data_IF_006780149947
#
_entry.id   IF_006780149947
#
_cell.length_a   1.000
_cell.length_b   1.000
_cell.length_c   1.000
_cell.angle_alpha   90.00
_cell.angle_beta   90.00
_cell.angle_gamma   90.00
#
_symmetry.space_group_name_H-M   'P 1'
#
loop_
_entity.id
_entity.type
_entity.pdbx_description
1 polymer ?
#
# COMPACT_ATOMS: atom_id res chain seq x y z
N UNK A 1 13.16 26.58 -5.11
CA UNK A 1 11.38 26.57 -4.15
C UNK A 1 10.82 25.31 -4.20
N UNK A 2 11.27 24.17 -3.57
CA UNK A 2 10.17 23.32 -3.74
C UNK A 2 9.36 23.27 -2.80
N UNK A 3 8.10 23.21 -3.87
CA UNK A 3 6.74 22.78 -3.68
C UNK A 3 6.86 21.15 -2.83
N UNK A 4 6.54 21.82 -1.33
CA UNK A 4 5.90 20.31 -0.42
C UNK A 4 5.10 19.75 -1.12
N UNK A 5 4.95 19.05 -1.85
CA UNK A 5 4.08 17.53 -2.22
C UNK A 5 3.28 17.32 -1.16
N UNK A 6 2.39 17.96 -1.12
CA UNK A 6 1.22 17.42 0.43
C UNK A 6 0.29 15.90 -0.43
N UNK A 7 0.78 15.45 -1.49
CA UNK A 7 0.05 14.35 -2.05
C UNK A 7 0.65 13.26 -1.51
N UNK A 8 -0.30 12.27 -1.30
CA UNK A 8 0.80 10.60 -1.27
C UNK A 8 1.05 9.87 -2.39
N UNK A 9 2.49 9.74 -1.93
CA UNK A 9 3.07 8.99 -3.14
C UNK A 9 2.22 7.94 -4.01
N UNK A 10 2.28 7.93 -5.31
CA UNK A 10 1.17 7.54 -5.82
C UNK A 10 2.25 6.69 -7.60
N UNK A 11 1.60 5.69 -8.09
CA UNK A 11 2.47 4.98 -8.83
C UNK A 11 0.70 4.93 -10.00
N UNK A 12 0.55 4.82 -11.38
CA UNK A 12 -0.37 4.04 -12.07
C UNK A 12 0.25 3.01 -12.99
N UNK A 13 -0.75 1.57 -12.61
CA UNK A 13 -0.15 0.46 -13.34
C UNK A 13 -0.93 0.52 -14.52
N UNK A 14 -0.84 -0.53 -16.18
CA UNK A 14 -1.35 -1.22 -16.82
C UNK A 14 -1.53 -2.40 -16.75
N UNK A 15 -2.36 -3.09 -17.03
CA UNK A 15 -2.67 -4.40 -17.01
C UNK A 15 -1.70 -5.44 -16.95
N UNK A 16 -0.06 -5.29 -17.69
CA UNK A 16 0.73 -6.09 -17.21
C UNK A 16 2.06 -5.54 -16.13
N UNK A 17 1.20 -4.54 -15.49
CA UNK A 17 1.80 -4.20 -14.06
C UNK A 17 3.03 -3.12 -14.10
N UNK A 18 3.13 -2.84 -15.19
CA UNK A 18 4.00 -2.07 -15.90
C UNK A 18 3.61 -0.02 -15.42
N UNK A 19 4.81 0.27 -15.33
CA UNK A 19 4.08 1.61 -14.42
C UNK A 19 3.98 2.89 -15.45
N UNK A 20 3.04 3.45 -15.97
CA UNK A 20 2.65 4.06 -16.83
C UNK A 20 2.48 6.04 -16.61
N UNK A 21 2.65 5.83 -15.19
CA UNK A 21 2.65 7.10 -14.44
C UNK A 21 3.03 7.12 -13.05
N UNK A 22 3.98 8.32 -12.16
CA UNK A 22 4.69 8.51 -11.38
C UNK A 22 3.99 9.41 -10.79
N UNK A 23 3.81 9.75 -9.81
CA UNK A 23 3.47 10.74 -9.30
C UNK A 23 4.52 11.81 -8.50
N UNK A 24 4.51 13.15 -8.21
CA UNK A 24 5.13 13.99 -8.00
C UNK A 24 6.12 13.38 -6.65
N UNK A 25 5.35 13.01 -5.26
CA UNK A 25 6.28 12.69 -4.47
C UNK A 25 6.80 11.24 -5.02
N UNK A 26 6.28 10.24 -5.46
CA UNK A 26 6.55 9.12 -5.57
C UNK A 26 8.21 9.01 -6.40
N UNK A 27 7.95 9.97 -7.69
CA UNK A 27 9.32 10.28 -8.56
C UNK A 27 10.49 10.76 -7.52
N UNK A 28 10.08 11.63 -6.37
CA UNK A 28 11.30 12.48 -5.20
C UNK A 28 11.57 11.58 -4.83
N UNK A 29 11.26 10.50 -4.39
CA UNK A 29 11.79 9.57 -3.06
C UNK A 29 12.14 8.31 -4.20
N UNK A 30 11.95 8.09 -5.13
CA UNK A 30 12.03 6.64 -5.73
C UNK A 30 12.65 7.08 -7.15
N UNK A 31 13.12 7.81 -7.68
CA UNK A 31 13.55 8.24 -9.08
C UNK A 31 12.81 8.01 -10.28
N UNK A 32 12.88 7.59 -11.22
CA UNK A 32 12.54 7.51 -12.47
C UNK A 32 11.79 6.75 -12.57
N UNK A 33 10.68 6.00 -12.85
CA UNK A 33 10.08 4.85 -12.45
C UNK A 33 9.54 4.16 -13.90
N UNK A 34 8.54 5.06 -15.09
CA UNK A 34 7.94 5.17 -15.50
C UNK A 34 8.43 4.60 -16.72
N UNK A 35 7.61 3.22 -17.25
CA UNK A 35 7.77 2.33 -18.22
C UNK A 35 8.56 0.92 -17.98
N UNK A 36 8.95 0.79 -16.12
CA UNK A 36 9.40 -0.22 -16.01
C UNK A 36 7.98 -1.20 -15.41
N UNK A 37 8.26 -2.27 -15.46
CA UNK A 37 7.65 -3.32 -14.70
C UNK A 37 7.96 -3.28 -13.20
N UNK A 38 7.22 -2.98 -12.16
CA UNK A 38 6.71 -3.06 -11.01
C UNK A 38 7.51 -4.16 -10.26
N UNK A 39 7.26 -5.23 -10.67
CA UNK A 39 7.95 -6.44 -9.80
C UNK A 39 9.30 -6.41 -10.33
N UNK A 40 9.98 -6.30 -11.38
CA UNK A 40 11.29 -5.64 -12.13
C UNK A 40 11.87 -4.34 -10.97
N UNK A 41 11.21 -3.55 -10.91
CA UNK A 41 11.44 -2.35 -10.02
C UNK A 41 11.78 -2.45 -8.84
N UNK A 42 10.98 -3.48 -7.98
CA UNK A 42 11.02 -4.12 -6.74
C UNK A 42 11.08 -5.26 -6.99
N UNK A 43 12.52 -5.87 -6.71
CA UNK A 43 12.41 -7.46 -6.63
C UNK A 43 11.89 -7.99 -5.40
N UNK A 44 11.38 -9.10 -5.57
CA UNK A 44 10.74 -9.60 -4.08
C UNK A 44 9.67 -9.26 -3.92
N UNK A 45 9.12 -8.33 -4.49
CA UNK A 45 7.84 -7.61 -4.19
C UNK A 45 6.30 -8.24 -4.50
N UNK A 46 6.75 -9.16 -5.62
CA UNK A 46 5.61 -9.61 -6.26
C UNK A 46 4.51 -10.72 -5.26
N UNK A 47 5.21 -11.56 -4.10
CA UNK A 47 4.67 -12.58 -3.55
C UNK A 47 3.71 -11.94 -2.52
N UNK A 48 4.11 -10.50 -2.53
CA UNK A 48 3.33 -9.63 -1.10
C UNK A 48 2.38 -9.22 -1.45
N UNK A 49 2.42 -7.91 -2.73
CA UNK A 49 1.78 -7.16 -3.20
C UNK A 49 1.07 -7.61 -4.11
N UNK A 50 1.23 -8.54 -5.02
CA UNK A 50 0.04 -9.31 -6.47
C UNK A 50 -1.14 -9.61 -5.87
N UNK A 51 -1.42 -10.59 -4.67
CA UNK A 51 -2.59 -10.83 -3.98
C UNK A 51 -3.50 -10.37 -4.12
N UNK A 52 -2.98 -8.63 -3.66
CA UNK A 52 -4.05 -7.63 -3.33
C UNK A 52 -4.67 -6.90 -4.40
N UNK A 53 -3.12 -6.98 -5.85
CA UNK A 53 -3.43 -5.71 -6.65
C UNK A 53 -4.39 -6.97 -7.77
N UNK A 54 -4.22 -8.01 -7.81
CA UNK A 54 -5.17 -9.33 -8.55
C UNK A 54 -6.33 -8.96 -7.81
N UNK A 55 -7.17 -8.68 -6.40
CA UNK A 55 -8.37 -8.42 -5.78
C UNK A 55 -8.81 -7.18 -6.36
N UNK A 56 -8.20 -6.34 -6.16
CA UNK A 56 -8.34 -5.36 -6.40
C UNK A 56 -9.14 -5.41 -8.27
N UNK A 57 -8.29 -5.72 -9.38
CA UNK A 57 -8.31 -5.43 -10.22
C UNK A 57 -9.91 -6.70 -10.51
N UNK A 58 -9.76 -7.57 -9.56
CA UNK A 58 -10.98 -8.81 -9.79
C UNK A 58 -12.51 -8.26 -9.02
N UNK A 59 -12.24 -7.46 -8.21
CA UNK A 59 -13.84 -7.16 -7.64
C UNK A 59 -14.14 -5.60 -8.06
N UNK A 60 -13.30 -4.86 -8.59
CA UNK A 60 -13.84 -3.77 -8.97
C UNK A 60 -13.53 -2.53 -7.83
N UNK A 61 -13.18 -3.34 -6.86
CA UNK A 61 -13.55 -2.23 -5.47
C UNK A 61 -12.08 -1.82 -4.84
N UNK A 62 -11.90 -1.00 -4.23
CA UNK A 62 -10.39 -0.31 -3.29
C UNK A 62 -10.04 -1.29 -2.19
N UNK A 63 -8.65 -1.53 -3.07
CA UNK A 63 -8.20 -2.47 -1.52
C UNK A 63 -7.17 -1.94 -0.93
N UNK A 64 -7.41 -1.87 0.62
CA UNK A 64 -6.56 -1.28 1.75
C UNK A 64 -5.45 -2.59 1.90
N UNK A 65 -4.04 -2.44 2.80
CA UNK A 65 -3.41 -3.31 3.56
C UNK A 65 -2.36 -2.56 4.22
N UNK A 66 -1.49 -3.39 5.33
CA UNK A 66 -0.41 -2.95 5.53
C UNK A 66 0.23 -4.18 5.15
N UNK A 67 2.03 -3.79 4.50
CA UNK A 67 2.69 -4.94 4.05
C UNK A 67 4.21 -4.41 4.62
N UNK A 68 4.98 -5.26 4.94
CA UNK A 68 6.20 -4.56 5.25
C UNK A 68 7.11 -5.08 3.77
N UNK A 69 8.15 -4.75 3.43
CA UNK A 69 9.22 -3.95 2.32
C UNK A 69 10.17 -3.56 2.59
N UNK A 70 11.78 -4.19 2.59
CA UNK A 70 12.64 -3.24 2.07
C UNK A 70 12.85 -2.43 3.81
N UNK A 71 12.42 -3.29 4.98
CA UNK A 71 12.50 -2.86 5.57
C UNK A 71 11.36 -1.51 6.45
N UNK A 72 10.68 -0.98 5.51
CA UNK A 72 9.58 -0.35 5.30
C UNK A 72 8.18 -0.95 5.76
N UNK A 73 7.65 -0.43 6.83
CA UNK A 73 6.07 -0.89 7.06
C UNK A 73 5.46 0.26 6.16
N UNK A 74 4.39 -0.22 5.36
CA UNK A 74 3.97 0.68 4.34
C UNK A 74 2.02 0.30 4.89
N UNK A 75 1.24 1.22 4.64
CA UNK A 75 -0.02 1.19 4.39
C UNK A 75 -0.56 1.54 2.49
N UNK A 76 -0.66 0.66 2.06
CA UNK A 76 -0.99 0.67 0.67
C UNK A 76 -2.47 0.67 0.42
N UNK A 77 -2.87 1.28 -0.67
CA UNK A 77 -4.53 1.43 -1.23
C UNK A 77 -4.22 1.05 -2.39
N UNK A 78 -4.70 0.31 -2.79
CA UNK A 78 -4.71 0.09 -4.40
C UNK A 78 -6.68 0.33 -5.12
N UNK A 79 -6.00 0.93 -6.31
CA UNK A 79 -7.94 1.89 -6.27
C UNK A 79 -7.52 1.27 -8.21
N UNK A 80 -8.51 0.54 -8.49
CA UNK A 80 -8.60 -0.39 -10.06
C UNK A 80 -9.71 1.28 -10.98
N UNK A 81 -9.31 1.66 -11.64
CA UNK A 81 -9.80 2.56 -12.66
C UNK A 81 -9.78 2.26 -14.16
N UNK A 82 -10.76 1.68 -14.55
CA UNK A 82 -11.21 0.83 -16.12
C UNK A 82 -10.10 -0.51 -15.70
N UNK A 83 -8.82 0.26 -16.79
CA UNK A 83 -7.75 -1.03 -17.40
C UNK A 83 -6.36 -1.09 -16.25
N UNK A 84 -6.32 0.24 -15.58
CA UNK A 84 -5.82 0.89 -14.83
C UNK A 84 -5.29 0.30 -13.08
N UNK A 85 -4.64 0.72 -12.64
CA UNK A 85 -4.37 0.64 -11.00
C UNK A 85 -3.44 1.25 -10.14
N UNK A 86 -4.19 2.27 -10.26
CA UNK A 86 -3.42 3.24 -9.06
C UNK A 86 -3.21 2.68 -7.76
N UNK A 87 -2.48 3.06 -7.52
CA UNK A 87 -1.51 2.48 -6.19
C UNK A 87 -1.03 3.68 -4.94
N UNK A 88 -1.32 3.91 -4.18
CA UNK A 88 -1.16 4.94 -3.29
C UNK A 88 -0.34 3.96 -1.80
N UNK A 89 0.57 5.06 -1.45
CA UNK A 89 1.12 4.25 0.25
C UNK A 89 1.12 5.56 0.93
N UNK A 90 1.49 5.42 2.53
CA UNK A 90 1.91 5.92 3.39
C UNK A 90 3.54 4.91 4.16
N UNK A 91 4.27 5.94 4.68
CA UNK A 91 5.30 4.89 5.22
C UNK A 91 4.56 5.03 7.02
N UNK A 92 4.75 3.63 7.12
CA UNK A 92 4.12 3.69 8.80
C UNK A 92 5.04 3.73 9.72
N UNK A 93 6.01 2.96 9.35
CA UNK A 93 7.55 2.54 10.49
C UNK A 93 8.54 2.48 9.05
N UNK A 94 9.98 2.51 9.79
CA UNK A 94 10.94 1.96 9.33
C UNK A 94 11.37 0.82 10.70
N UNK A 95 11.83 0.25 10.14
CA UNK A 95 13.13 -0.90 10.84
C UNK A 95 14.06 0.10 11.36
N UNK A 96 14.72 0.39 12.66
CA UNK A 96 16.51 0.65 13.09
C UNK A 96 17.04 -0.48 12.78
N UNK A 97 17.62 -0.69 11.89
CA UNK A 97 18.35 -2.27 11.68
C UNK A 97 20.41 -1.73 12.49
N UNK A 98 20.12 -0.43 12.98
CA UNK A 98 21.53 -0.07 13.52
C UNK A 98 22.07 -1.08 14.76
N UNK A 99 20.95 -1.19 15.51
CA UNK A 99 21.36 -1.56 16.71
C UNK A 99 20.62 -3.20 16.94
N UNK A 100 21.05 -3.65 18.15
CA UNK A 100 19.90 -5.40 18.18
C UNK A 100 18.28 -4.71 18.97
N UNK A 101 18.91 -3.64 19.96
CA UNK A 101 17.92 -2.93 20.84
C UNK A 101 17.04 -1.96 19.59
N UNK A 102 17.85 -1.59 18.66
CA UNK A 102 17.01 -0.76 17.98
C UNK A 102 16.10 -1.11 17.21
N UNK A 103 16.47 -2.50 16.31
CA UNK A 103 15.85 -3.18 15.98
C UNK A 103 14.93 -4.38 16.57
N UNK A 104 14.86 -4.43 18.10
CA UNK A 104 13.84 -5.16 18.64
C UNK A 104 12.53 -4.04 18.75
N UNK A 105 13.32 -2.84 19.29
CA UNK A 105 11.84 -1.80 19.82
C UNK A 105 11.46 -1.16 18.37
N UNK A 106 11.75 -1.37 17.02
CA UNK A 106 11.13 -0.73 15.68
C UNK A 106 10.25 -2.08 15.64
N UNK A 107 11.23 -3.34 15.99
CA UNK A 107 9.60 -4.23 15.59
C UNK A 107 8.70 -4.44 16.49
N UNK A 108 8.79 -4.11 17.62
CA UNK A 108 7.60 -4.64 18.27
C UNK A 108 6.79 -3.10 18.25
N UNK A 109 7.01 -2.20 17.48
CA UNK A 109 6.42 -0.98 17.36
C UNK A 109 5.75 -1.50 15.74
N UNK A 110 6.47 -2.07 14.72
CA UNK A 110 5.90 -2.10 13.77
C UNK A 110 4.44 -3.65 14.04
N UNK A 111 4.77 -4.20 14.77
CA UNK A 111 3.70 -5.56 15.06
C UNK A 111 2.33 -4.72 15.82
N UNK A 112 2.96 -3.83 16.88
CA UNK A 112 1.73 -3.05 16.69
C UNK A 112 0.84 -2.32 16.45
N UNK A 113 1.51 -1.71 15.45
CA UNK A 113 0.63 -0.39 14.02
C UNK A 113 -0.01 -1.99 13.20
N UNK A 114 0.34 -3.36 12.93
CA UNK A 114 -0.36 -3.83 12.24
C UNK A 114 -1.59 -4.80 13.10
N UNK A 115 -1.91 -4.51 14.23
CA UNK A 115 -2.15 -5.29 14.92
C UNK A 115 -3.59 -3.97 15.36
N UNK A 116 -3.26 -3.00 15.40
CA UNK A 116 -4.18 -1.93 15.25
C UNK A 116 -5.01 -1.55 13.92
N UNK A 117 -4.16 -2.22 12.66
CA UNK A 117 -5.23 -2.07 11.58
C UNK A 117 -5.64 -2.98 11.43
N UNK A 118 -5.62 -4.36 11.92
CA UNK A 118 -6.29 -5.10 12.01
C UNK A 118 -7.61 -5.40 12.72
N UNK A 119 -7.25 -4.62 13.22
CA UNK A 119 -8.64 -4.04 14.74
C UNK A 119 -9.51 -3.47 14.02
N UNK A 120 -9.33 -2.36 13.22
CA UNK A 120 -9.35 -1.39 12.54
C UNK A 120 -10.54 -2.00 11.18
N UNK A 121 -10.05 -3.00 10.30
CA UNK A 121 -10.52 -3.51 9.25
C UNK A 121 -11.71 -4.58 9.55
N UNK A 122 -11.44 -5.32 11.18
CA UNK A 122 -12.29 -6.06 11.65
C UNK A 122 -13.74 -5.20 12.09
N UNK A 123 -13.56 -4.19 12.32
CA UNK A 123 -14.26 -3.48 13.14
C UNK A 123 -15.51 -2.29 11.77
N UNK A 124 -14.35 -2.72 11.25
CA UNK A 124 -15.26 -1.95 9.48
C UNK A 124 -16.22 -2.50 8.92
N UNK A 125 -15.35 -4.07 8.91
CA UNK A 125 -16.30 -5.16 8.16
C UNK A 125 -17.59 -5.34 8.94
N UNK A 126 -17.58 -5.29 10.34
CA UNK A 126 -18.85 -5.56 11.28
C UNK A 126 -19.70 -4.44 10.83
N UNK A 127 -19.40 -3.65 10.83
CA UNK A 127 -20.26 -2.43 10.61
C UNK A 127 -21.09 -2.15 9.50
N UNK A 128 -20.27 -2.88 8.40
CA UNK A 128 -20.70 -2.78 7.15
C UNK A 128 -21.80 -4.12 6.91
N UNK A 129 -21.56 -4.89 7.93
CA UNK A 129 -22.53 -6.16 7.45
C UNK A 129 -23.80 -5.65 8.38
N UNK A 130 -23.76 -4.92 9.08
CA UNK A 130 -24.89 -4.26 10.20
C UNK A 130 -25.79 -3.31 9.38
N UNK A 131 -25.35 -2.47 8.74
CA UNK A 131 -25.83 -1.86 7.80
C UNK A 131 -26.67 -2.19 6.55
N UNK A 132 -26.02 -3.66 6.06
CA UNK A 132 -26.78 -4.14 5.17
C UNK A 132 -28.38 -4.85 5.67
N UNK A 133 -28.56 -5.01 6.91
CA UNK A 133 -29.59 -5.91 7.40
C UNK A 133 -30.67 -5.02 8.12
N UNK A 134 -30.26 -3.60 8.00
CA UNK A 134 -31.02 -2.77 8.46
C UNK A 134 -31.89 -2.25 7.28
N UNK A 135 -31.02 -2.17 6.00
CA UNK A 135 -31.52 -1.61 4.53
C UNK A 135 -32.56 -2.91 3.76
N UNK A 136 -32.57 -3.57 4.50
CA UNK A 136 -33.59 -4.73 3.60
C UNK A 136 -34.74 -4.83 4.57
N UNK A 137 -35.75 -3.87 4.43
CA UNK A 137 -37.02 -3.52 4.78
C UNK A 137 -38.06 -3.04 3.87
#
# INVERSE_FOLDING_TARGET
MAVAVDEPPNLVLDEDYRIVEVGPAAEAALGPLRGRNLWDAFPGSRPLFHPYYDKARRTGEPVEFVQFYDGDLGHIRAVPEGSRLLLFWELLHRLDILTLEGLRASLDQALALIEEFDARLRRDRVKSTLRVVEGGR
#
